data_IF_797931683502
#
_entry.id   IF_797931683502
#
_cell.length_a   1.000
_cell.length_b   1.000
_cell.length_c   1.000
_cell.angle_alpha   90.00
_cell.angle_beta   90.00
_cell.angle_gamma   90.00
#
_symmetry.space_group_name_H-M   'P 1'
#
loop_
_entity.id
_entity.type
_entity.pdbx_description
1 polymer ?
#
# COMPACT_ATOMS: atom_id res chain seq x y z
N UNK A 1 -64.12 27.45 -56.04
CA UNK A 1 -62.64 28.02 -55.66
C UNK A 1 -62.07 27.61 -54.62
N UNK A 2 -61.08 26.87 -54.88
CA UNK A 2 -59.94 25.92 -54.20
C UNK A 2 -58.74 26.64 -53.82
N UNK A 3 -58.44 26.79 -52.03
CA UNK A 3 -57.43 27.28 -51.68
C UNK A 3 -57.16 26.20 -50.90
N UNK A 4 -55.95 25.37 -51.58
CA UNK A 4 -54.29 25.58 -51.23
C UNK A 4 -53.78 25.16 -49.56
N UNK A 5 -53.57 23.91 -49.31
CA UNK A 5 -53.03 22.91 -48.65
C UNK A 5 -51.50 22.47 -49.13
N UNK A 6 -50.41 23.41 -48.99
CA UNK A 6 -49.48 23.25 -49.26
C UNK A 6 -48.04 23.60 -47.60
N UNK A 7 -48.44 23.92 -46.57
CA UNK A 7 -47.85 24.27 -45.52
C UNK A 7 -47.15 23.31 -44.18
N UNK A 8 -47.76 22.13 -44.51
CA UNK A 8 -47.61 21.20 -43.97
C UNK A 8 -46.00 19.89 -43.70
N UNK A 9 -45.67 19.75 -45.38
CA UNK A 9 -44.64 19.04 -45.82
C UNK A 9 -43.78 19.22 -45.44
N UNK A 10 -43.02 20.41 -45.10
CA UNK A 10 -41.82 21.50 -45.44
C UNK A 10 -40.96 21.26 -43.72
N UNK A 11 -41.70 21.44 -43.03
CA UNK A 11 -41.81 20.95 -40.92
C UNK A 11 -41.17 19.87 -40.94
N UNK A 12 -41.74 19.21 -41.16
CA UNK A 12 -41.61 17.84 -40.73
C UNK A 12 -40.13 16.85 -41.82
N UNK A 13 -39.81 17.71 -42.62
CA UNK A 13 -38.31 16.87 -43.57
C UNK A 13 -37.30 17.52 -42.86
N UNK A 14 -37.25 18.95 -42.01
CA UNK A 14 -36.67 19.49 -41.52
C UNK A 14 -36.31 19.39 -39.76
N UNK A 15 -37.14 18.23 -39.29
CA UNK A 15 -36.93 18.14 -38.34
C UNK A 15 -36.43 16.66 -37.77
N UNK A 16 -36.89 15.67 -39.35
CA UNK A 16 -35.86 14.64 -39.58
C UNK A 16 -34.53 14.60 -40.14
N UNK A 17 -33.87 15.38 -40.69
CA UNK A 17 -32.76 15.84 -40.57
C UNK A 17 -32.05 16.08 -39.65
N UNK A 18 -32.40 17.11 -38.47
CA UNK A 18 -32.12 17.84 -37.69
C UNK A 18 -31.73 16.71 -36.71
N UNK A 19 -33.10 15.48 -36.28
CA UNK A 19 -33.24 14.50 -35.98
C UNK A 19 -31.76 13.51 -36.09
N UNK A 20 -31.84 12.73 -37.43
CA UNK A 20 -30.31 12.43 -37.63
C UNK A 20 -28.94 13.12 -37.53
N UNK A 21 -29.04 14.14 -37.95
CA UNK A 21 -27.91 14.95 -37.48
C UNK A 21 -27.22 14.87 -35.52
N UNK A 22 -28.18 15.13 -35.48
CA UNK A 22 -27.79 14.85 -33.47
C UNK A 22 -27.58 13.42 -33.24
N UNK A 23 -28.45 12.19 -34.06
CA UNK A 23 -28.09 10.91 -33.65
C UNK A 23 -26.73 10.61 -33.97
N UNK A 24 -26.07 11.31 -35.02
CA UNK A 24 -25.18 10.89 -35.99
C UNK A 24 -23.78 11.72 -35.23
N UNK A 25 -24.24 12.31 -34.50
CA UNK A 25 -23.12 13.35 -33.05
C UNK A 25 -22.78 13.06 -31.67
N UNK A 26 -23.55 12.18 -31.50
CA UNK A 26 -23.44 11.29 -30.05
C UNK A 26 -23.04 9.90 -30.47
N UNK A 27 -23.06 9.31 -31.71
CA UNK A 27 -22.39 7.46 -32.37
C UNK A 27 -20.82 8.02 -32.23
N UNK A 28 -20.27 8.97 -32.04
CA UNK A 28 -18.54 9.15 -31.96
C UNK A 28 -18.35 9.07 -30.12
N UNK A 29 -17.87 8.22 -30.30
CA UNK A 29 -17.03 8.24 -29.01
C UNK A 29 -15.80 9.29 -29.06
N UNK A 30 -15.85 10.03 -28.11
CA UNK A 30 -14.65 11.19 -27.70
C UNK A 30 -13.57 10.37 -27.66
N UNK A 31 -12.61 10.18 -28.35
CA UNK A 31 -11.37 9.78 -28.47
C UNK A 31 -10.48 10.38 -27.27
N UNK A 32 -10.65 9.56 -26.29
CA UNK A 32 -9.76 9.74 -25.28
C UNK A 32 -8.53 9.88 -25.95
N UNK A 33 -7.35 10.19 -25.97
CA UNK A 33 -6.62 10.50 -26.69
C UNK A 33 -5.64 9.60 -25.32
N UNK A 34 -5.88 8.02 -25.48
CA UNK A 34 -5.15 7.26 -24.35
C UNK A 34 -3.44 7.21 -24.80
N UNK A 35 -2.53 8.40 -23.94
CA UNK A 35 -1.46 8.66 -23.92
C UNK A 35 -1.24 7.71 -23.09
N UNK A 36 -0.26 6.23 -23.62
CA UNK A 36 0.66 5.07 -23.32
C UNK A 36 1.46 5.37 -22.21
N UNK A 37 1.00 5.16 -20.96
CA UNK A 37 1.83 5.12 -20.26
C UNK A 37 3.06 4.38 -20.15
N UNK A 38 4.00 4.77 -19.01
CA UNK A 38 5.19 3.89 -18.86
C UNK A 38 5.84 4.09 -17.30
N UNK A 39 7.21 3.12 -17.50
CA UNK A 39 7.69 3.24 -16.77
C UNK A 39 9.10 3.04 -16.80
N UNK A 40 10.22 3.78 -16.70
CA UNK A 40 11.69 3.26 -16.55
C UNK A 40 12.44 2.38 -15.66
N UNK A 41 13.06 1.50 -15.95
CA UNK A 41 13.54 0.20 -15.22
C UNK A 41 15.42 0.45 -14.62
N UNK A 42 15.72 1.45 -15.44
CA UNK A 42 16.81 1.85 -15.22
C UNK A 42 17.10 3.50 -15.17
N UNK A 43 18.04 4.18 -14.50
CA UNK A 43 17.79 5.35 -14.56
C UNK A 43 18.15 5.97 -16.06
N UNK A 44 17.47 6.82 -16.22
CA UNK A 44 17.35 7.64 -17.92
C UNK A 44 17.51 8.83 -17.82
N UNK A 45 18.41 9.10 -19.12
CA UNK A 45 18.38 10.85 -19.12
C UNK A 45 17.54 11.14 -19.69
N UNK A 46 16.80 12.68 -19.48
CA UNK A 46 16.53 13.04 -20.49
C UNK A 46 16.67 14.03 -21.24
N UNK A 47 16.88 14.48 -22.73
CA UNK A 47 17.08 14.84 -23.44
C UNK A 47 16.23 15.95 -24.03
N UNK A 48 17.03 17.22 -24.78
CA UNK A 48 16.34 18.24 -25.71
C UNK A 48 15.93 17.83 -27.10
N UNK A 49 16.47 16.71 -27.83
CA UNK A 49 16.24 16.16 -28.81
C UNK A 49 16.41 15.05 -29.00
N UNK A 50 16.06 13.70 -29.84
CA UNK A 50 16.36 12.59 -30.10
C UNK A 50 18.16 11.79 -30.51
N UNK A 51 19.25 12.54 -29.90
CA UNK A 51 20.58 12.80 -29.84
C UNK A 51 21.07 12.46 -27.96
N UNK A 52 21.94 11.62 -28.03
CA UNK A 52 22.72 11.29 -26.59
C UNK A 52 23.80 13.00 -26.58
N UNK A 53 24.26 13.40 -28.04
CA UNK A 53 25.09 14.69 -27.80
C UNK A 53 24.35 15.53 -27.62
N UNK A 54 22.87 15.94 -27.46
CA UNK A 54 21.95 16.69 -27.16
C UNK A 54 21.73 17.49 -25.69
N UNK A 55 21.32 18.42 -25.27
CA UNK A 55 21.41 18.74 -24.02
C UNK A 55 20.92 18.14 -23.00
N UNK A 56 21.02 17.87 -21.63
CA UNK A 56 20.31 17.15 -20.40
C UNK A 56 19.77 17.63 -19.55
N UNK A 57 18.18 17.61 -20.35
CA UNK A 57 17.28 18.87 -19.19
C UNK A 57 17.13 17.40 -18.23
N UNK A 58 16.98 16.55 -17.70
CA UNK A 58 16.95 15.91 -16.37
C UNK A 58 17.63 14.65 -16.14
N UNK A 59 17.60 13.99 -15.35
CA UNK A 59 17.96 12.79 -14.68
C UNK A 59 16.98 12.16 -14.39
N UNK A 60 15.83 11.03 -14.56
CA UNK A 60 15.24 9.91 -14.27
C UNK A 60 15.31 9.16 -13.69
N UNK A 61 14.57 8.51 -12.31
CA UNK A 61 15.34 7.49 -11.65
C UNK A 61 13.97 6.18 -11.53
N UNK A 62 14.52 5.27 -11.22
CA UNK A 62 13.72 3.59 -11.83
C UNK A 62 12.03 4.18 -11.36
N UNK A 63 11.35 3.76 -12.22
CA UNK A 63 9.97 3.15 -11.65
C UNK A 63 9.49 4.49 -11.78
N UNK A 64 9.82 5.85 -12.06
CA UNK A 64 9.38 7.00 -12.89
C UNK A 64 8.36 7.00 -13.77
N UNK A 65 7.30 7.30 -13.87
CA UNK A 65 5.87 7.37 -14.88
C UNK A 65 6.46 8.40 -15.66
N UNK A 66 6.12 7.50 -17.05
CA UNK A 66 6.45 8.74 -18.05
C UNK A 66 4.93 8.69 -18.91
N UNK A 67 4.81 9.68 -19.74
CA UNK A 67 3.43 9.74 -20.67
C UNK A 67 4.06 9.52 -22.21
N UNK A 68 4.10 9.04 -22.60
CA UNK A 68 4.57 8.50 -23.80
C UNK A 68 3.99 9.97 -25.68
N UNK A 69 4.62 10.78 -25.71
CA UNK A 69 3.78 11.79 -26.76
C UNK A 69 3.98 11.13 -28.18
N UNK A 70 4.97 11.07 -27.98
CA UNK A 70 5.72 10.43 -29.29
C UNK A 70 7.31 9.82 -29.44
N UNK A 71 7.31 8.54 -30.67
CA UNK A 71 7.91 7.19 -30.40
C UNK A 71 8.92 7.67 -31.84
N UNK A 72 10.07 7.87 -32.25
CA UNK A 72 11.06 7.87 -33.32
C UNK A 72 12.22 7.07 -33.03
N UNK A 73 12.16 5.94 -33.71
CA UNK A 73 13.42 5.17 -33.76
C UNK A 73 13.75 4.54 -32.33
N UNK A 74 14.85 4.84 -31.94
CA UNK A 74 15.20 4.36 -30.53
C UNK A 74 15.00 5.24 -29.42
N UNK A 75 14.25 6.59 -29.95
CA UNK A 75 13.89 7.52 -28.77
C UNK A 75 12.30 7.41 -28.75
N UNK A 76 11.91 7.75 -27.67
CA UNK A 76 10.33 8.41 -27.47
C UNK A 76 10.29 9.55 -26.29
N UNK A 77 9.73 10.27 -26.69
CA UNK A 77 9.42 12.08 -26.62
C UNK A 77 8.69 11.76 -25.81
N UNK A 78 8.70 11.89 -24.47
CA UNK A 78 8.15 11.99 -22.79
C UNK A 78 7.73 13.28 -22.20
N UNK A 79 6.68 13.40 -21.70
CA UNK A 79 6.28 13.96 -20.27
C UNK A 79 6.64 13.30 -19.35
N UNK A 80 7.74 13.91 -18.87
CA UNK A 80 8.25 12.69 -17.09
C UNK A 80 8.48 13.33 -15.87
N UNK A 81 7.91 12.91 -15.08
CA UNK A 81 7.31 13.53 -13.67
C UNK A 81 8.38 12.92 -12.61
N UNK A 82 9.31 13.89 -12.61
CA UNK A 82 10.67 13.52 -11.62
C UNK A 82 9.97 13.79 -9.89
N UNK A 83 9.28 14.66 -10.02
CA UNK A 83 8.35 14.96 -8.37
C UNK A 83 7.67 15.21 -8.43
N UNK A 84 6.38 15.17 -7.44
CA UNK A 84 4.88 15.52 -7.05
C UNK A 84 4.76 16.97 -8.04
N UNK A 85 5.61 17.98 -8.06
CA UNK A 85 5.97 19.31 -8.48
C UNK A 85 6.64 19.37 -9.80
N UNK A 86 7.60 18.61 -10.14
CA UNK A 86 8.24 18.64 -11.46
C UNK A 86 8.18 17.87 -12.51
N UNK A 87 7.26 18.16 -13.55
CA UNK A 87 7.69 17.60 -14.48
C UNK A 87 8.55 18.06 -16.05
N UNK A 88 9.01 17.47 -16.34
CA UNK A 88 9.79 17.40 -18.07
C UNK A 88 9.57 16.66 -18.94
N UNK A 89 9.44 17.87 -20.07
CA UNK A 89 9.38 17.08 -21.18
C UNK A 89 10.62 17.06 -22.46
N UNK A 90 10.63 16.00 -22.91
CA UNK A 90 11.94 15.43 -23.87
C UNK A 90 11.92 14.16 -23.79
N UNK A 91 13.11 13.96 -24.76
CA UNK A 91 13.54 12.76 -25.45
C UNK A 91 14.60 11.81 -24.44
N UNK A 92 13.84 10.70 -24.47
CA UNK A 92 14.13 9.37 -23.79
C UNK A 92 14.74 8.34 -24.76
N UNK A 93 15.55 7.53 -24.45
CA UNK A 93 16.34 6.33 -25.21
C UNK A 93 14.85 5.06 -24.91
N UNK A 94 14.43 4.67 -26.02
CA UNK A 94 13.40 3.91 -25.63
C UNK A 94 14.10 2.24 -24.96
N UNK A 95 14.86 2.25 -24.89
CA UNK A 95 15.82 1.04 -24.58
C UNK A 95 15.82 1.01 -22.65
N UNK A 96 15.20 0.60 -22.10
CA UNK A 96 14.67 0.84 -20.52
C UNK A 96 12.95 1.27 -20.44
N UNK A 97 12.45 1.40 -21.33
CA UNK A 97 11.16 1.69 -21.24
C UNK A 97 10.14 0.91 -21.26
N UNK A 98 9.64 0.32 -19.86
CA UNK A 98 8.45 -0.52 -19.86
C UNK A 98 7.07 -0.13 -20.35
N UNK A 99 6.31 0.08 -21.18
CA UNK A 99 4.93 0.72 -21.65
C UNK A 99 3.96 -0.49 -21.22
N UNK A 100 2.93 0.08 -20.64
CA UNK A 100 1.31 -0.66 -20.81
C UNK A 100 1.29 -1.75 -22.19
N UNK A 101 1.87 -1.62 -23.04
CA UNK A 101 2.09 -2.77 -24.29
C UNK A 101 2.93 -3.52 -24.74
N UNK A 102 4.02 -3.54 -23.83
CA UNK A 102 5.03 -4.03 -23.68
C UNK A 102 5.35 -5.69 -22.86
N UNK A 103 5.50 -6.52 -24.07
CA UNK A 103 5.14 -7.99 -24.18
C UNK A 103 5.54 -8.45 -22.68
N UNK A 104 4.96 -8.95 -21.30
CA UNK A 104 5.31 -9.13 -19.99
C UNK A 104 6.15 -8.58 -19.34
N UNK A 105 5.46 -7.02 -19.91
CA UNK A 105 5.94 -6.01 -19.05
C UNK A 105 5.69 -6.00 -17.67
N UNK A 106 4.63 -6.65 -16.55
CA UNK A 106 4.46 -6.69 -15.67
C UNK A 106 5.64 -7.69 -15.00
N UNK A 107 6.09 -8.61 -15.41
CA UNK A 107 6.88 -9.41 -14.83
C UNK A 107 8.23 -8.47 -14.88
N UNK A 108 8.60 -7.89 -16.16
CA UNK A 108 10.09 -7.38 -16.00
C UNK A 108 10.15 -5.59 -14.98
N UNK A 109 8.46 -5.13 -15.08
CA UNK A 109 8.40 -4.27 -13.82
C UNK A 109 8.51 -4.94 -12.37
N UNK A 110 8.21 -6.08 -12.47
CA UNK A 110 8.10 -6.80 -10.89
C UNK A 110 9.58 -7.56 -10.56
N UNK A 111 10.17 -8.14 -11.67
CA UNK A 111 11.43 -8.25 -11.53
C UNK A 111 12.45 -7.46 -10.76
N UNK A 112 12.83 -6.45 -11.58
CA UNK A 112 13.65 -4.65 -11.41
C UNK A 112 13.18 -4.12 -10.04
N UNK A 113 11.89 -4.63 -9.21
CA UNK A 113 11.20 -3.51 -8.11
C UNK A 113 11.65 -4.77 -7.25
N UNK A 114 11.68 -6.14 -7.28
CA UNK A 114 12.42 -7.24 -6.30
C UNK A 114 14.23 -6.94 -6.30
N UNK A 115 14.43 -6.66 -7.37
CA UNK A 115 16.52 -6.60 -7.35
C UNK A 115 16.12 -4.59 -6.60
N UNK A 116 15.28 -3.79 -6.37
CA UNK A 116 15.68 -2.81 -5.96
C UNK A 116 15.69 -2.77 -4.42
N UNK A 117 14.44 -3.58 -3.93
CA UNK A 117 13.79 -3.96 -3.00
C UNK A 117 15.02 -4.68 -1.81
N UNK A 118 15.99 -5.50 -2.56
CA UNK A 118 16.99 -6.34 -2.23
C UNK A 118 17.63 -5.61 -1.91
N UNK A 119 18.33 -4.70 -3.00
CA UNK A 119 19.26 -3.75 -2.43
C UNK A 119 19.12 -2.71 -1.65
N UNK A 120 17.95 -2.28 -1.21
CA UNK A 120 17.59 -1.49 -0.50
C UNK A 120 17.35 -2.10 1.16
N UNK A 121 17.41 -3.68 1.58
CA UNK A 121 17.26 -4.58 2.32
C UNK A 121 19.03 -4.21 3.21
N UNK A 122 19.70 -3.99 1.97
CA UNK A 122 21.37 -4.30 2.33
C UNK A 122 21.56 -3.17 3.03
N UNK A 123 22.65 -3.35 4.13
CA UNK A 123 23.58 -2.37 4.90
C UNK A 123 24.26 -1.54 3.85
N UNK A 124 24.86 -2.18 2.80
CA UNK A 124 25.64 -1.01 1.82
C UNK A 124 24.73 -0.96 0.29
N UNK A 125 23.20 -0.95 0.37
CA UNK A 125 22.25 -1.00 -0.37
C UNK A 125 22.88 0.34 -0.93
N UNK A 126 22.12 0.37 -2.93
CA UNK A 126 21.80 1.49 -3.56
C UNK A 126 21.24 2.43 -2.84
N UNK A 127 21.67 3.57 -2.47
CA UNK A 127 20.83 5.01 -2.11
C UNK A 127 19.66 4.82 -3.05
N UNK A 128 17.80 5.48 -2.42
CA UNK A 128 16.75 5.31 -3.19
C UNK A 128 16.02 4.04 -3.41
N UNK A 129 16.65 3.15 -3.32
CA UNK A 129 16.41 2.07 -3.91
C UNK A 129 15.17 1.09 -3.56
N UNK A 130 14.51 1.68 -2.01
CA UNK A 130 13.17 1.09 -1.91
C UNK A 130 12.45 2.37 -2.31
N UNK A 131 12.74 3.65 -2.42
CA UNK A 131 11.71 4.15 -3.78
C UNK A 131 11.53 4.20 -4.72
N UNK A 132 13.07 3.49 -5.65
CA UNK A 132 12.94 2.90 -6.85
C UNK A 132 11.51 1.28 -6.53
N UNK A 133 12.13 0.77 -5.64
CA UNK A 133 10.86 -0.62 -5.76
C UNK A 133 9.55 -0.41 -5.23
N UNK A 134 9.65 0.99 -4.75
CA UNK A 134 8.04 1.07 -4.49
C UNK A 134 7.04 2.04 -5.90
N UNK A 135 7.62 2.59 -6.30
CA UNK A 135 7.17 2.92 -7.41
C UNK A 135 7.15 1.65 -8.58
N UNK A 136 8.30 1.12 -8.69
CA UNK A 136 8.06 -0.21 -9.86
C UNK A 136 6.72 -1.21 -9.73
N UNK A 137 6.17 -0.99 -8.17
CA UNK A 137 5.92 -1.86 -7.78
C UNK A 137 4.25 -1.41 -8.20
N UNK A 138 4.22 0.27 -7.42
CA UNK A 138 3.19 0.48 -7.82
C UNK A 138 2.41 1.30 -9.28
N UNK A 139 3.46 0.91 -10.43
CA UNK A 139 3.19 0.92 -11.78
C UNK A 139 2.91 -0.67 -12.14
N UNK A 140 3.40 -2.07 -11.70
CA UNK A 140 2.54 -2.81 -12.13
C UNK A 140 0.88 -2.83 -11.91
N UNK A 141 0.39 -2.37 -11.07
CA UNK A 141 -0.81 -2.26 -10.23
C UNK A 141 -1.36 -1.02 -11.28
N UNK A 142 -1.38 -0.53 -11.83
CA UNK A 142 -2.08 0.51 -12.51
C UNK A 142 -1.72 0.54 -13.87
N UNK A 143 -1.08 -0.12 -14.39
CA UNK A 143 -0.50 -0.20 -15.84
C UNK A 143 -1.19 -1.66 -16.07
N UNK A 144 -1.11 -2.57 -15.14
CA UNK A 144 -1.10 -4.37 -15.74
C UNK A 144 -2.24 -4.66 -14.49
N UNK A 145 -3.22 -4.22 -14.31
CA UNK A 145 -4.43 -4.45 -12.89
C UNK A 145 -4.98 -5.97 -13.19
N UNK A 146 -4.74 -6.43 -14.27
CA UNK A 146 -5.69 -7.89 -15.02
C UNK A 146 -4.11 -8.97 -14.19
N UNK A 147 -2.70 -8.35 -14.33
CA UNK A 147 -2.03 -9.48 -13.98
C UNK A 147 -2.33 -9.77 -12.53
N UNK A 148 -1.65 -11.12 -12.44
CA UNK A 148 -1.83 -11.94 -11.27
C UNK A 148 -1.05 -11.37 -10.09
N UNK A 149 0.17 -10.40 -10.43
CA UNK A 149 0.93 -9.65 -9.73
C UNK A 149 0.79 -8.67 -9.35
N UNK A 150 -0.61 -7.95 -9.33
CA UNK A 150 -1.26 -6.69 -9.57
C UNK A 150 -1.55 -6.51 -7.96
N UNK A 151 -1.92 -7.45 -7.29
CA UNK A 151 -2.15 -6.81 -6.24
C UNK A 151 -1.19 -7.75 -5.17
N UNK A 152 -0.16 -8.26 -5.28
CA UNK A 152 1.16 -8.09 -4.59
C UNK A 152 2.28 -6.82 -4.46
N UNK A 153 1.95 -7.04 -5.89
CA UNK A 153 2.58 -5.62 -6.60
C UNK A 153 2.30 -4.14 -5.59
N UNK A 154 0.90 -4.16 -5.25
CA UNK A 154 0.15 -2.87 -5.46
C UNK A 154 0.55 -3.19 -3.48
N UNK A 155 0.56 -4.24 -2.47
CA UNK A 155 0.60 -4.15 -1.51
C UNK A 155 2.32 -3.98 -1.06
N UNK A 156 3.31 -4.64 -1.73
CA UNK A 156 4.51 -4.44 -1.85
C UNK A 156 4.67 -3.25 -1.77
N UNK A 157 4.16 -1.99 -2.35
CA UNK A 157 4.44 -0.72 -2.77
C UNK A 157 4.18 0.25 -1.21
N UNK A 158 2.62 -0.03 -0.78
CA UNK A 158 2.12 -0.04 0.32
C UNK A 158 2.97 0.24 1.54
N UNK A 159 3.51 -1.21 1.39
CA UNK A 159 4.22 -1.70 2.50
C UNK A 159 5.69 -0.77 2.92
N UNK A 160 6.29 -1.15 1.73
CA UNK A 160 7.50 -0.30 1.75
C UNK A 160 7.64 1.30 1.95
N UNK A 161 6.51 1.76 1.42
CA UNK A 161 5.84 3.24 2.18
C UNK A 161 5.65 3.21 3.69
N UNK A 162 4.81 2.48 3.99
CA UNK A 162 4.06 2.26 5.40
C UNK A 162 5.38 1.92 6.52
N UNK A 163 6.66 1.06 5.69
CA UNK A 163 7.65 0.83 6.64
C UNK A 163 8.55 2.44 6.99
N UNK A 164 9.19 3.07 5.94
CA UNK A 164 9.90 4.21 5.58
C UNK A 164 8.91 5.18 6.90
N UNK A 165 7.66 5.27 6.50
CA UNK A 165 7.17 6.38 6.93
C UNK A 165 7.10 5.84 8.95
N UNK A 166 6.77 4.27 8.87
CA UNK A 166 7.14 4.18 10.29
C UNK A 166 8.10 4.53 10.91
N UNK A 167 8.83 4.26 10.29
CA UNK A 167 10.59 4.82 10.63
C UNK A 167 10.57 5.94 11.26
N UNK A 168 10.20 6.95 10.39
CA UNK A 168 10.31 8.50 10.38
C UNK A 168 9.39 8.95 11.24
N UNK A 169 8.00 7.98 11.89
CA UNK A 169 6.91 8.33 12.92
C UNK A 169 7.86 8.05 14.28
N UNK A 170 8.23 6.91 14.72
CA UNK A 170 8.69 5.84 15.62
C UNK A 170 10.10 7.01 15.70
N UNK A 171 10.78 7.64 15.31
CA UNK A 171 11.79 8.37 15.43
C UNK A 171 11.30 9.51 16.14
N UNK A 172 9.89 10.54 16.07
CA UNK A 172 9.87 11.37 16.59
C UNK A 172 9.29 11.54 17.97
N UNK A 173 9.68 12.38 18.84
CA UNK A 173 9.25 12.33 20.26
C UNK A 173 7.92 12.14 20.34
N UNK A 174 6.96 11.52 21.40
CA UNK A 174 5.74 12.35 21.47
C UNK A 174 5.14 12.48 22.95
N UNK A 175 5.00 13.78 23.07
CA UNK A 175 4.42 14.20 24.38
C UNK A 175 3.05 13.66 24.53
N UNK A 176 2.05 12.64 23.55
CA UNK A 176 1.16 12.00 23.41
C UNK A 176 1.08 10.91 23.51
N UNK A 177 1.78 9.90 24.41
CA UNK A 177 1.79 8.60 24.17
C UNK A 177 0.62 7.73 24.54
N UNK A 178 -0.29 8.36 24.78
CA UNK A 178 -1.03 7.34 25.57
C UNK A 178 -2.19 7.62 24.95
N UNK A 179 -2.57 8.01 23.80
CA UNK A 179 -3.69 8.97 22.92
C UNK A 179 -3.07 8.55 21.50
N UNK A 180 -3.10 7.42 20.87
CA UNK A 180 -3.17 6.98 19.56
C UNK A 180 -3.87 7.92 18.63
N UNK A 181 -4.62 8.29 18.62
CA UNK A 181 -4.89 9.18 17.95
C UNK A 181 -4.85 10.50 18.04
N UNK A 182 -3.71 11.18 18.81
CA UNK A 182 -3.50 12.37 18.91
C UNK A 182 -1.51 12.22 18.68
N UNK A 183 -0.95 10.85 17.90
CA UNK A 183 -0.02 10.59 17.85
C UNK A 183 0.02 10.76 15.83
N UNK A 184 1.02 11.27 15.34
CA UNK A 184 1.13 11.35 13.96
C UNK A 184 0.98 9.69 13.55
N UNK A 185 0.19 9.49 12.71
CA UNK A 185 -0.06 8.36 11.98
C UNK A 185 1.00 8.25 10.74
N UNK A 186 0.52 6.74 10.41
CA UNK A 186 1.55 6.64 8.90
C UNK A 186 0.31 6.83 7.54
N UNK A 187 0.56 7.53 6.62
CA UNK A 187 -1.01 7.73 5.48
C UNK A 187 -1.34 6.23 4.68
N UNK A 188 -2.59 6.07 5.37
CA UNK A 188 -3.04 4.73 5.39
C UNK A 188 -3.99 4.48 3.74
N UNK A 189 -4.17 5.55 3.28
CA UNK A 189 -4.55 5.64 1.33
C UNK A 189 -4.34 4.80 0.96
N UNK A 190 -2.80 4.26 0.98
CA UNK A 190 -2.15 2.89 0.03
C UNK A 190 -2.43 1.92 0.35
N UNK A 191 -2.66 1.97 1.95
CA UNK A 191 -3.36 0.50 2.30
C UNK A 191 -4.76 0.23 2.51
N UNK A 192 -5.28 1.35 2.12
CA UNK A 192 -6.61 1.17 1.86
C UNK A 192 -6.91 0.97 0.63
N UNK A 193 -5.96 1.73 -0.18
CA UNK A 193 -6.43 1.09 -1.86
C UNK A 193 -5.86 -0.26 -2.29
N UNK A 194 -4.87 -0.70 -1.46
CA UNK A 194 -5.02 -2.21 -1.55
C UNK A 194 -6.09 -3.04 -1.33
N UNK A 195 -6.54 -3.04 -0.05
CA UNK A 195 -8.01 -3.30 0.13
C UNK A 195 -9.13 -3.35 -0.45
N UNK A 196 -9.32 -2.06 -1.02
CA UNK A 196 -10.66 -1.88 -1.93
C UNK A 196 -10.49 -2.57 -3.47
N UNK A 197 -9.08 -2.23 -3.98
CA UNK A 197 -8.87 -2.92 -5.27
C UNK A 197 -8.74 -4.48 -5.35
N UNK A 198 -8.35 -5.04 -4.17
CA UNK A 198 -8.07 -6.52 -4.36
C UNK A 198 -8.51 -6.90 -2.64
N UNK A 199 -9.89 -7.10 -2.84
CA UNK A 199 -10.61 -7.64 -1.77
C UNK A 199 -10.75 -8.94 -1.52
N UNK A 200 -10.45 -9.46 -0.27
CA UNK A 200 -10.27 -10.92 -0.31
C UNK A 200 -9.22 -11.43 -0.23
N UNK A 201 -8.14 -11.15 -0.98
CA UNK A 201 -6.97 -11.61 -0.98
C UNK A 201 -5.93 -11.33 0.28
N UNK A 202 -4.86 -12.35 0.41
CA UNK A 202 -3.84 -12.33 1.52
C UNK A 202 -3.28 -10.92 1.55
N UNK A 203 -3.72 -10.07 0.22
CA UNK A 203 -2.70 -8.95 0.38
C UNK A 203 -3.18 -7.93 1.24
N UNK A 204 -5.06 -7.79 0.70
CA UNK A 204 -5.71 -6.88 1.67
C UNK A 204 -5.63 -7.43 3.14
N UNK A 205 -6.09 -8.78 3.35
CA UNK A 205 -5.76 -9.33 5.00
C UNK A 205 -4.75 -8.51 5.43
N UNK A 206 -3.18 -8.32 4.79
CA UNK A 206 -1.91 -8.08 5.37
C UNK A 206 -1.92 -6.33 4.92
N UNK A 207 -2.78 -5.74 4.53
CA UNK A 207 -2.94 -4.53 4.34
C UNK A 207 -4.19 -4.17 5.43
N UNK A 208 -4.94 -4.97 6.24
CA UNK A 208 -5.82 -4.36 7.33
C UNK A 208 -5.11 -4.77 8.68
N UNK A 209 -4.06 -5.78 8.54
CA UNK A 209 -3.16 -5.77 9.73
C UNK A 209 -1.99 -4.71 9.80
N UNK A 210 -1.49 -4.14 9.04
CA UNK A 210 -1.06 -3.09 9.00
C UNK A 210 -1.42 -1.82 9.32
N UNK A 211 -2.75 -1.53 8.82
CA UNK A 211 -3.45 -0.42 9.61
C UNK A 211 -3.88 -0.55 10.95
N UNK A 212 -3.33 -1.70 11.35
CA UNK A 212 -3.24 -1.30 13.27
C UNK A 212 -2.58 -0.77 13.77
N UNK A 213 -1.10 -0.42 13.11
CA UNK A 213 0.01 0.12 13.85
C UNK A 213 -0.50 1.82 14.18
N UNK A 214 -1.49 2.21 13.21
CA UNK A 214 -1.85 3.64 13.15
C UNK A 214 -3.24 3.53 14.40
N UNK A 215 -3.68 2.41 15.44
CA UNK A 215 -4.40 2.74 16.09
C UNK A 215 -3.91 2.06 17.59
N UNK A 216 -2.76 2.13 17.77
CA UNK A 216 -1.73 1.62 18.87
C UNK A 216 -1.23 2.84 19.77
N UNK A 217 -1.42 2.93 20.72
CA UNK A 217 -0.69 3.67 21.93
C UNK A 217 0.74 3.35 21.76
N UNK A 218 1.26 4.65 22.12
CA UNK A 218 2.72 4.65 22.46
C UNK A 218 3.53 3.60 23.62
N UNK A 219 3.95 4.33 24.41
CA UNK A 219 4.25 3.64 25.69
C UNK A 219 2.81 3.84 26.83
N UNK A 220 2.39 2.79 27.30
CA UNK A 220 1.19 2.51 28.34
C UNK A 220 1.38 3.32 29.59
N UNK A 221 2.89 3.60 29.93
CA UNK A 221 2.81 4.12 31.16
C UNK A 221 2.19 3.55 32.35
N UNK A 222 1.64 2.05 32.36
CA UNK A 222 1.23 1.62 33.28
C UNK A 222 -0.15 1.75 33.52
N UNK A 223 -1.13 1.97 32.11
CA UNK A 223 -2.50 2.24 32.33
C UNK A 223 -2.72 0.84 32.12
N UNK A 224 -4.28 0.52 32.12
CA UNK A 224 -4.90 -0.55 31.57
C UNK A 224 -5.31 -0.45 30.08
N UNK A 225 -5.96 0.67 30.54
CA UNK A 225 -6.68 1.37 28.95
C UNK A 225 -6.54 1.12 27.48
N UNK A 226 -4.86 1.32 27.12
CA UNK A 226 -4.62 0.98 26.19
C UNK A 226 -4.38 -0.19 25.65
N UNK A 227 -3.52 -0.87 26.56
CA UNK A 227 -3.42 -2.58 26.07
C UNK A 227 -4.91 -3.29 26.07
N UNK A 228 -5.45 -3.33 26.74
CA UNK A 228 -6.77 -3.44 26.44
C UNK A 228 -7.39 -3.29 24.82
N UNK A 229 -7.54 -1.86 24.81
CA UNK A 229 -7.99 -1.47 23.20
C UNK A 229 -7.27 -2.01 22.43
N UNK A 230 -6.03 -2.28 22.53
CA UNK A 230 -5.17 -2.83 21.37
C UNK A 230 -5.21 -4.66 21.21
N UNK A 231 -5.43 -5.48 21.98
CA UNK A 231 -5.64 -6.45 22.17
C UNK A 231 -6.94 -6.55 21.57
N UNK A 232 -8.20 -5.99 21.96
CA UNK A 232 -9.35 -6.12 21.34
C UNK A 232 -9.09 -6.19 19.68
N UNK A 233 -8.34 -5.00 19.47
CA UNK A 233 -7.93 -4.86 18.05
C UNK A 233 -7.35 -5.44 17.78
N UNK A 234 -6.27 -6.63 17.87
CA UNK A 234 -5.84 -7.55 17.67
C UNK A 234 -6.51 -9.10 17.38
N UNK A 235 -7.22 -9.00 18.62
CA UNK A 235 -8.43 -10.47 18.46
C UNK A 235 -9.88 -10.07 17.42
N UNK A 236 -10.20 -8.61 17.31
CA UNK A 236 -10.95 -8.67 16.01
C UNK A 236 -10.38 -8.80 14.79
N UNK A 237 -9.03 -8.60 14.38
CA UNK A 237 -8.17 -8.91 13.17
C UNK A 237 -8.32 -10.43 12.92
N UNK A 238 -7.60 -10.87 14.09
CA UNK A 238 -7.51 -12.58 13.64
C UNK A 238 -9.15 -13.33 13.78
N UNK A 239 -10.42 -12.89 13.96
CA UNK A 239 -11.30 -12.87 14.00
C UNK A 239 -12.04 -13.14 12.37
N UNK A 240 -11.66 -11.57 11.83
CA UNK A 240 -12.17 -11.14 11.09
C UNK A 240 -11.66 -11.91 9.73
N UNK A 241 -10.53 -11.96 10.01
CA UNK A 241 -9.35 -12.27 9.11
C UNK A 241 -8.67 -13.88 9.19
N UNK A 242 -9.14 -14.50 9.47
CA UNK A 242 -8.67 -15.86 9.41
C UNK A 242 -7.70 -16.66 8.79
N UNK A 243 -7.61 -16.47 7.43
CA UNK A 243 -7.01 -17.30 6.68
C UNK A 243 -5.54 -16.04 6.32
N UNK A 244 -5.71 -15.17 7.11
CA UNK A 244 -4.55 -14.15 6.48
C UNK A 244 -2.95 -14.74 7.36
N UNK A 245 -2.27 -14.50 6.46
CA UNK A 245 -0.80 -14.88 6.74
C UNK A 245 -0.33 -14.37 8.44
N UNK A 246 -1.00 -12.97 8.87
CA UNK A 246 -0.35 -12.51 10.01
C UNK A 246 -1.44 -13.00 11.14
N UNK A 247 -2.40 -13.61 10.63
CA UNK A 247 -3.09 -14.28 12.00
C UNK A 247 -2.58 -14.64 13.34
N UNK A 248 -1.19 -15.21 13.65
CA UNK A 248 -0.28 -15.83 14.48
C UNK A 248 0.25 -14.78 14.96
N UNK A 249 0.27 -13.34 14.53
CA UNK A 249 1.37 -12.56 14.87
C UNK A 249 0.31 -11.15 15.56
N UNK A 250 -0.78 -11.36 15.46
CA UNK A 250 -2.47 -11.17 15.44
C UNK A 250 -2.35 -11.42 17.04
N UNK A 251 -2.37 -12.94 16.95
CA UNK A 251 -2.90 -13.85 18.27
C UNK A 251 -2.00 -13.22 19.45
N UNK A 252 -0.70 -13.45 19.15
CA UNK A 252 0.90 -13.35 19.64
C UNK A 252 0.67 -11.75 20.46
N UNK A 253 0.43 -10.65 19.63
CA UNK A 253 0.44 -9.52 19.84
C UNK A 253 -0.80 -9.29 21.10
N UNK A 254 -2.43 -9.67 20.62
CA UNK A 254 -3.16 -9.71 21.81
C UNK A 254 -2.78 -10.13 23.14
N UNK A 255 -2.00 -11.13 23.31
CA UNK A 255 -1.65 -12.42 24.28
C UNK A 255 -0.73 -11.44 24.69
N UNK A 256 0.30 -10.30 24.14
CA UNK A 256 1.52 -9.88 24.74
C UNK A 256 1.14 -8.48 25.58
N UNK A 257 -0.20 -8.42 25.23
CA UNK A 257 -1.09 -7.31 25.67
C UNK A 257 -1.77 -7.56 26.72
N UNK A 258 -2.51 -9.02 26.70
CA UNK A 258 -3.10 -9.08 28.43
C UNK A 258 -2.09 -9.68 29.24
N UNK A 259 -0.72 -10.47 28.59
CA UNK A 259 0.24 -10.78 29.38
C UNK A 259 0.67 -9.76 30.60
N UNK A 260 0.83 -8.25 29.49
CA UNK A 260 1.17 -6.85 30.24
C UNK A 260 -0.09 -6.31 31.43
N UNK A 261 -1.05 -6.44 31.37
CA UNK A 261 -2.01 -6.31 31.77
C UNK A 261 -2.17 -7.11 33.23
N UNK A 262 -1.62 -8.16 33.24
CA UNK A 262 -1.66 -8.73 34.75
C UNK A 262 -0.55 -7.89 35.35
N UNK A 263 0.42 -7.83 35.27
CA UNK A 263 1.17 -6.53 36.58
C UNK A 263 0.36 -5.45 36.22
N UNK A 264 -0.05 -4.40 35.20
CA UNK A 264 -0.57 -3.21 35.29
C UNK A 264 -1.53 -3.60 36.45
N UNK A 265 -2.96 -4.50 36.63
CA UNK A 265 -4.06 -4.82 37.02
C UNK A 265 -3.40 -5.24 38.81
N UNK A 266 -2.20 -5.58 38.50
CA UNK A 266 -1.80 -5.72 40.24
C UNK A 266 -1.25 -3.99 40.74
N UNK A 267 -0.77 -3.57 40.00
CA UNK A 267 -0.40 -2.09 40.77
C UNK A 267 -1.85 -1.20 40.81
N UNK A 268 -3.01 -1.37 39.96
CA UNK A 268 -4.10 -0.73 39.89
C UNK A 268 -4.91 -1.14 40.68
N UNK A 269 -4.63 -2.35 41.85
CA UNK A 269 -4.98 -3.24 42.91
C UNK A 269 -6.70 -3.81 42.40
N UNK A 270 -6.38 -4.34 40.91
CA UNK A 270 -7.50 -5.13 40.54
C UNK A 270 -7.15 -6.35 40.78
N UNK A 271 -7.01 -7.34 41.44
CA UNK A 271 -6.36 -8.62 40.93
C UNK A 271 -7.35 -9.35 40.95
N UNK A 272 -8.45 -9.31 40.85
CA UNK A 272 -9.66 -10.38 39.96
C UNK A 272 -9.33 -10.68 38.16
N UNK A 273 -9.20 -9.03 37.81
CA UNK A 273 -8.71 -8.97 36.36
C UNK A 273 -7.54 -9.09 36.10
N UNK A 274 -6.47 -8.64 37.01
CA UNK A 274 -5.09 -9.54 36.77
C UNK A 274 -5.23 -11.04 36.20
N UNK A 275 -6.25 -11.83 37.18
CA UNK A 275 -6.42 -13.64 36.55
C UNK A 275 -7.65 -13.65 35.46
N UNK A 276 -8.54 -12.75 35.31
CA UNK A 276 -8.85 -12.92 33.76
C UNK A 276 -8.06 -12.31 32.67
N UNK A 277 -7.41 -11.32 32.78
CA UNK A 277 -5.92 -11.16 31.77
C UNK A 277 -5.15 -12.12 31.80
N UNK A 278 -4.63 -13.18 32.82
CA UNK A 278 -3.86 -13.85 32.70
C UNK A 278 -4.47 -15.34 31.93
N UNK A 279 -5.89 -15.63 31.99
CA UNK A 279 -6.20 -16.43 31.63
C UNK A 279 -6.84 -16.50 29.77
N UNK A 280 -7.08 -15.13 29.43
CA UNK A 280 -6.84 -14.82 28.25
C UNK A 280 -5.45 -14.52 27.37
N UNK A 281 -4.28 -14.43 27.76
CA UNK A 281 -2.84 -13.55 27.25
C UNK A 281 -2.55 -15.57 27.45
N UNK A 282 -3.33 -16.54 27.86
CA UNK A 282 -2.82 -18.05 28.05
C UNK A 282 -3.59 -18.65 26.66
N UNK A 283 -4.44 -18.30 26.49
CA UNK A 283 -5.82 -18.98 25.45
C UNK A 283 -5.06 -18.64 24.08
N UNK A 284 -4.87 -17.44 23.88
CA UNK A 284 -4.57 -16.07 22.92
C UNK A 284 -3.15 -16.93 22.59
N UNK A 285 -2.44 -17.07 23.71
CA UNK A 285 -0.86 -17.28 23.34
C UNK A 285 -1.11 -19.05 22.99
N UNK A 286 -1.61 -19.40 23.73
CA UNK A 286 -2.04 -21.40 23.20
C UNK A 286 -2.70 -21.51 21.51
N UNK A 287 -3.80 -20.36 21.19
CA UNK A 287 -3.85 -20.34 19.72
C UNK A 287 -3.27 -19.87 18.90
N UNK A 288 -2.25 -18.69 19.00
CA UNK A 288 -0.88 -18.08 18.71
C UNK A 288 0.53 -19.62 17.66
N UNK A 289 0.37 -20.62 18.79
CA UNK A 289 1.18 -21.32 19.06
C UNK A 289 0.90 -22.90 18.16
N UNK A 290 -0.76 -22.90 18.10
CA UNK A 290 -1.23 -23.60 16.91
C UNK A 290 -1.20 -23.26 15.87
N UNK A 291 -1.09 -22.03 15.44
CA UNK A 291 -1.36 -21.91 13.95
C UNK A 291 0.10 -22.24 13.12
N UNK A 292 -0.28 -22.75 12.15
CA UNK A 292 0.81 -23.33 11.46
C UNK A 292 1.79 -22.33 10.41
N UNK A 293 1.08 -21.44 10.02
CA UNK A 293 1.46 -20.33 8.91
C UNK A 293 2.43 -19.23 9.47
N UNK A 294 3.28 -19.58 10.91
CA UNK A 294 4.37 -18.66 11.28
C UNK A 294 4.97 -19.57 12.34
N UNK A 295 5.75 -20.47 12.12
CA UNK A 295 6.61 -21.03 13.18
C UNK A 295 7.10 -19.69 14.03
N UNK A 296 7.68 -19.41 13.83
CA UNK A 296 8.33 -17.72 14.66
C UNK A 296 7.53 -17.09 15.90
N UNK A 297 6.50 -16.90 15.17
CA UNK A 297 5.19 -16.42 16.04
C UNK A 297 4.55 -18.02 16.94
N UNK A 298 4.84 -18.68 16.45
CA UNK A 298 4.64 -19.84 17.04
C UNK A 298 5.53 -20.57 18.68
N UNK A 299 6.82 -20.45 18.42
CA UNK A 299 7.64 -20.54 18.76
C UNK A 299 7.82 -18.94 19.72
N UNK A 300 7.30 -17.63 19.56
CA UNK A 300 7.07 -16.52 20.46
C UNK A 300 6.29 -16.78 21.82
N UNK A 301 5.05 -17.56 21.28
CA UNK A 301 3.90 -17.37 21.93
C UNK A 301 3.86 -18.71 22.87
N UNK A 302 4.93 -20.05 22.38
CA UNK A 302 5.81 -20.66 23.32
C UNK A 302 6.56 -20.26 24.70
N UNK A 303 7.53 -19.11 24.15
CA UNK A 303 7.85 -18.46 25.23
C UNK A 303 7.33 -17.22 26.44
N UNK A 304 6.31 -17.06 25.31
CA UNK A 304 5.00 -15.82 26.16
C UNK A 304 4.23 -17.07 27.48
N UNK A 305 4.13 -18.18 26.98
CA UNK A 305 3.41 -18.93 27.68
C UNK A 305 4.16 -19.69 28.74
N UNK A 306 5.41 -19.90 28.63
CA UNK A 306 6.31 -20.23 29.59
C UNK A 306 6.62 -19.23 30.75
N UNK A 307 6.93 -17.90 30.13
CA UNK A 307 6.58 -16.56 31.14
C UNK A 307 5.87 -16.69 32.11
N UNK A 308 4.68 -16.89 31.59
CA UNK A 308 3.48 -16.68 32.75
C UNK A 308 3.32 -17.79 32.84
N UNK A 309 3.79 -19.26 32.82
CA UNK A 309 4.05 -20.27 33.70
C UNK A 309 4.88 -20.36 34.94
N UNK A 310 5.76 -19.73 34.93
CA UNK A 310 6.60 -19.31 35.73
C UNK A 310 6.36 -18.13 36.79
N UNK A 311 5.33 -17.69 36.52
CA UNK A 311 5.38 -16.20 37.16
C UNK A 311 6.41 -15.08 37.19
N UNK A 312 6.86 -14.68 35.83
CA UNK A 312 8.00 -13.86 35.48
C UNK A 312 7.48 -13.09 34.73
N UNK A 313 7.11 -11.74 35.44
CA UNK A 313 6.69 -10.56 34.91
C UNK A 313 7.20 -10.28 33.87
N UNK A 314 5.98 -9.91 32.39
CA UNK A 314 6.14 -9.72 30.93
C UNK A 314 6.13 -8.63 30.68
N UNK A 315 5.82 -7.10 31.92
CA UNK A 315 5.79 -5.96 31.63
C UNK A 315 6.16 -5.07 32.57
N UNK A 316 7.13 -4.19 32.97
CA UNK A 316 7.83 -3.67 33.76
C UNK A 316 9.24 -3.92 33.83
N UNK A 317 10.26 -3.44 34.58
CA UNK A 317 11.81 -3.51 35.22
C UNK A 317 11.54 -4.52 35.65
N UNK A 318 11.93 -5.83 36.05
CA UNK A 318 12.45 -6.40 37.72
C UNK A 318 13.42 -6.43 38.12
N UNK A 319 13.06 -4.96 39.01
CA UNK A 319 13.91 -4.75 39.71
C UNK A 319 13.31 -5.20 40.99
N UNK A 320 13.31 -6.14 41.70
CA UNK A 320 13.15 -6.54 43.05
C UNK A 320 14.57 -6.97 43.64
#
# INVERSE_FOLDING_TARGET
MSRSSSAGATWFRTFLVLACLLALASAFPAAAANYERGAVVRVAQVYLSPDTSSAKLAEMDRGREIIVLETSREWVHVEANLTEERTVTGWVLDKGVVRASTPNGDKILFGEAVDSEDQASRRHGRNGAAQDAMRLYFCIADYFPTSPLAGEAMYRSADIRWQLEKADVSSRPSSREREAFLREGMEEKYMKEVIKKFPGTKWADLAAFHLIDNKLCGDWQGSSKCPVKESEIYEKYATEHPQSPAVAEALYDAAWRWSALIEIYKTEEEPKKSEEARARAVALAQKAASQTTSLDWGARAQRLLYLMEQGIPTYGNVTQ
#
